data_IF_054322830114
#
_entry.id   IF_054322830114
#
_cell.length_a   1.000
_cell.length_b   1.000
_cell.length_c   1.000
_cell.angle_alpha   90.00
_cell.angle_beta   90.00
_cell.angle_gamma   90.00
#
_symmetry.space_group_name_H-M   'P 1'
#
loop_
_entity.id
_entity.type
_entity.pdbx_description
1 polymer ?
#
# COMPACT_ATOMS: atom_id res chain seq x y z
N UNK A 1 -11.62 -14.26 -22.19
CA UNK A 1 -10.49 -14.51 -21.46
C UNK A 1 -10.60 -13.75 -20.11
N UNK A 2 -9.82 -14.07 -19.40
CA UNK A 2 -10.22 -13.37 -17.76
C UNK A 2 -10.53 -11.40 -18.03
N UNK A 3 -10.98 -11.03 -17.31
CA UNK A 3 -10.89 -9.58 -17.35
C UNK A 3 -10.06 -9.19 -16.36
N UNK A 4 -9.45 -7.97 -16.22
CA UNK A 4 -7.88 -7.48 -15.56
C UNK A 4 -8.25 -6.51 -14.47
N UNK A 5 -8.37 -6.78 -13.15
CA UNK A 5 -8.10 -5.09 -12.40
C UNK A 5 -6.39 -5.18 -11.70
N UNK A 6 -6.19 -3.93 -12.16
CA UNK A 6 -4.87 -3.95 -12.17
C UNK A 6 -5.13 -2.34 -10.92
N UNK A 7 -3.99 -2.81 -9.93
CA UNK A 7 -3.78 -1.87 -8.62
C UNK A 7 -2.55 -1.28 -8.32
N UNK A 8 -2.17 -0.42 -7.86
CA UNK A 8 -1.01 0.40 -7.71
C UNK A 8 -1.27 0.97 -6.12
N UNK A 9 -0.10 0.52 -4.95
CA UNK A 9 -0.20 0.90 -3.90
C UNK A 9 0.98 2.25 -4.36
N UNK A 10 0.58 3.49 -3.83
CA UNK A 10 1.78 4.74 -3.81
C UNK A 10 2.15 5.08 -2.82
N UNK A 11 3.42 4.44 -1.77
CA UNK A 11 3.62 5.16 -0.65
C UNK A 11 5.30 5.37 -0.55
N UNK A 12 5.11 6.47 0.44
CA UNK A 12 7.09 6.85 0.80
C UNK A 12 6.43 7.22 2.35
N UNK A 13 7.44 6.54 3.28
CA UNK A 13 7.12 6.78 4.87
C UNK A 13 8.14 7.33 5.03
N UNK A 14 7.73 8.36 6.00
CA UNK A 14 8.66 9.21 6.85
C UNK A 14 10.05 8.51 7.83
N UNK A 15 11.22 8.77 6.84
CA UNK A 15 12.19 8.07 7.90
C UNK A 15 12.86 8.92 8.61
N UNK A 16 13.17 8.72 9.78
CA UNK A 16 13.66 8.99 11.15
C UNK A 16 15.48 9.67 11.17
N UNK A 17 15.34 10.63 11.55
CA UNK A 17 17.03 10.93 12.02
C UNK A 17 17.11 9.80 12.79
N UNK A 18 18.93 10.03 12.63
CA UNK A 18 19.49 8.96 13.20
C UNK A 18 20.10 8.72 14.95
N UNK A 19 19.54 10.44 15.41
CA UNK A 19 19.51 10.93 16.40
C UNK A 19 18.30 11.74 16.32
N UNK A 20 16.85 11.29 16.54
CA UNK A 20 15.77 12.55 16.72
C UNK A 20 15.54 13.58 17.69
N UNK A 21 16.43 13.21 18.90
CA UNK A 21 16.41 14.29 20.15
C UNK A 21 17.58 15.04 20.34
N UNK A 22 18.89 14.49 19.33
CA UNK A 22 20.02 15.75 19.80
C UNK A 22 20.16 17.08 18.88
N UNK A 23 18.74 17.02 17.59
CA UNK A 23 18.95 17.46 16.98
C UNK A 23 18.29 19.18 17.95
N UNK A 24 18.07 19.01 18.75
CA UNK A 24 17.56 20.74 19.60
C UNK A 24 16.32 20.71 19.36
N UNK A 25 15.51 20.31 18.27
CA UNK A 25 14.17 19.90 17.40
C UNK A 25 12.98 20.60 18.26
N UNK A 26 13.30 21.32 19.44
CA UNK A 26 11.61 21.68 20.25
C UNK A 26 10.52 21.79 19.04
N UNK A 27 10.71 22.16 18.11
CA UNK A 27 9.45 22.06 17.01
C UNK A 27 9.86 21.68 15.57
N UNK A 28 10.51 20.79 15.15
CA UNK A 28 10.83 19.68 14.37
C UNK A 28 10.27 18.47 14.53
N UNK A 29 9.68 17.73 13.43
CA UNK A 29 9.37 16.50 13.74
C UNK A 29 10.90 15.83 13.78
N UNK A 30 10.96 14.51 13.84
CA UNK A 30 11.99 13.44 13.80
C UNK A 30 12.72 12.93 12.79
N UNK A 31 11.91 13.54 11.19
CA UNK A 31 12.15 13.07 10.14
C UNK A 31 13.52 13.51 9.99
N UNK A 32 14.25 12.71 9.03
CA UNK A 32 15.35 13.18 7.82
C UNK A 32 14.95 14.04 7.23
N UNK A 33 14.73 14.94 6.95
CA UNK A 33 13.97 16.07 5.33
C UNK A 33 15.17 15.23 4.17
N UNK A 34 16.34 15.48 4.32
CA UNK A 34 17.31 15.32 3.50
C UNK A 34 17.22 14.03 2.73
N UNK A 35 17.18 12.75 3.81
CA UNK A 35 16.93 11.65 2.95
C UNK A 35 15.50 11.45 2.32
N UNK A 36 15.05 11.70 2.88
CA UNK A 36 13.14 12.06 2.14
C UNK A 36 12.92 12.49 0.74
N UNK A 37 13.71 13.58 1.15
CA UNK A 37 13.26 14.36 -0.38
C UNK A 37 14.77 13.63 -1.49
N UNK A 38 15.18 13.33 -0.90
CA UNK A 38 16.58 12.47 -2.16
C UNK A 38 15.71 11.17 -2.26
N UNK A 39 15.25 10.36 -1.93
CA UNK A 39 14.39 9.14 -1.45
C UNK A 39 13.29 9.69 -3.06
N UNK A 40 12.66 10.49 -2.36
CA UNK A 40 11.57 10.67 -3.03
C UNK A 40 11.65 11.34 -4.67
N UNK A 41 12.83 12.45 -4.52
CA UNK A 41 13.37 13.27 -6.23
C UNK A 41 13.86 11.59 -7.12
N UNK A 42 14.62 10.59 -6.42
CA UNK A 42 15.04 9.67 -7.40
C UNK A 42 13.99 8.91 -7.71
N UNK A 43 13.04 8.36 -6.97
CA UNK A 43 11.96 7.70 -7.36
C UNK A 43 10.65 8.55 -8.32
N UNK A 44 10.13 9.52 -8.02
CA UNK A 44 9.74 10.32 -8.88
C UNK A 44 10.69 10.68 -10.28
N UNK A 45 11.62 10.61 -10.38
CA UNK A 45 12.43 10.95 -11.58
C UNK A 45 12.14 9.23 -12.54
N UNK A 46 12.35 8.57 -11.47
CA UNK A 46 12.55 6.95 -12.46
C UNK A 46 11.63 6.03 -12.43
N UNK A 47 9.80 6.33 -11.51
CA UNK A 47 9.08 6.09 -11.51
C UNK A 47 7.87 6.75 -11.75
N UNK A 48 7.46 7.53 -10.95
CA UNK A 48 6.34 8.21 -10.54
C UNK A 48 5.82 8.79 -11.76
N UNK A 49 6.57 10.27 -12.39
CA UNK A 49 6.53 11.49 -13.75
C UNK A 49 6.49 10.31 -14.72
N UNK A 50 7.38 9.50 -15.34
CA UNK A 50 7.53 8.35 -16.53
C UNK A 50 6.12 7.35 -16.30
N UNK A 51 5.91 7.04 -15.68
CA UNK A 51 4.81 6.12 -15.35
C UNK A 51 3.63 6.73 -15.32
N UNK A 52 3.12 7.85 -14.63
CA UNK A 52 1.85 8.18 -15.08
C UNK A 52 1.65 9.13 -16.28
N UNK A 53 2.61 9.76 -16.68
CA UNK A 53 2.43 9.98 -18.20
C UNK A 53 2.48 8.68 -19.68
N UNK A 54 2.73 7.55 -18.98
CA UNK A 54 3.14 6.42 -19.81
C UNK A 54 0.96 6.17 -19.72
N UNK A 55 0.58 5.91 -18.23
CA UNK A 55 -0.44 5.49 -17.97
C UNK A 55 -1.34 6.30 -18.32
N UNK A 56 -1.34 7.68 -18.14
CA UNK A 56 -2.17 8.44 -18.94
C UNK A 56 -2.63 8.58 -20.18
N UNK A 57 -1.12 8.59 -21.03
CA UNK A 57 -1.49 7.74 -22.61
C UNK A 57 -2.07 6.57 -23.00
N UNK A 58 -1.90 5.97 -22.07
CA UNK A 58 -2.61 4.41 -22.44
C UNK A 58 -3.93 4.86 -22.28
N UNK A 59 -4.46 5.23 -21.05
CA UNK A 59 -6.02 5.86 -20.93
C UNK A 59 -6.53 6.02 -22.18
N UNK A 60 -5.99 7.61 -22.51
CA UNK A 60 -6.35 8.45 -23.66
C UNK A 60 -6.53 7.59 -24.94
N UNK A 61 -5.45 6.97 -25.35
CA UNK A 61 -5.32 5.84 -26.52
C UNK A 61 -6.46 4.59 -26.51
N UNK A 62 -6.71 4.06 -25.78
CA UNK A 62 -8.00 3.18 -25.43
C UNK A 62 -9.13 3.98 -25.75
N UNK A 63 -9.15 4.83 -25.56
CA UNK A 63 -10.56 5.30 -25.37
C UNK A 63 -11.53 5.09 -23.67
N UNK A 64 -10.70 5.08 -22.68
CA UNK A 64 -10.66 4.54 -21.76
C UNK A 64 -11.53 3.07 -21.37
N UNK A 65 -11.01 2.56 -22.46
CA UNK A 65 -11.18 0.63 -22.48
C UNK A 65 -10.08 0.19 -21.28
N UNK A 66 -8.71 0.95 -21.29
CA UNK A 66 -7.68 0.71 -20.06
C UNK A 66 -7.95 1.52 -18.77
N UNK A 67 -8.25 0.71 -17.86
CA UNK A 67 -7.89 1.54 -16.69
C UNK A 67 -7.20 1.03 -15.49
N UNK A 68 -6.64 1.70 -14.17
CA UNK A 68 -6.02 1.13 -13.49
C UNK A 68 -6.86 1.99 -11.77
N UNK A 69 -6.36 1.46 -11.13
CA UNK A 69 -6.56 1.53 -9.63
C UNK A 69 -5.15 1.53 -9.42
N UNK A 70 -5.45 2.76 -7.88
CA UNK A 70 -4.11 2.95 -7.31
C UNK A 70 -4.74 3.79 -5.57
N UNK A 71 -3.85 3.39 -4.19
CA UNK A 71 -4.10 4.04 -3.20
C UNK A 71 -2.65 5.11 -3.56
N UNK A 72 -2.92 5.93 -2.55
CA UNK A 72 -1.72 7.20 -2.64
C UNK A 72 -2.23 7.35 -0.98
N UNK A 73 -0.71 7.46 0.16
CA UNK A 73 -1.03 7.14 1.35
C UNK A 73 -0.49 8.59 1.65
N UNK A 74 -1.63 9.64 2.76
CA UNK A 74 -1.12 11.03 3.52
C UNK A 74 0.31 11.18 3.55
N UNK A 75 0.90 10.04 3.79
CA UNK A 75 2.54 10.61 4.02
C UNK A 75 3.44 10.68 2.65
N UNK A 76 2.93 10.11 1.69
CA UNK A 76 3.41 10.31 0.47
C UNK A 76 2.92 11.45 -0.17
N UNK A 77 1.99 11.95 -0.10
CA UNK A 77 1.26 13.06 -0.27
C UNK A 77 1.75 15.06 0.10
N UNK A 78 2.09 14.34 1.41
CA UNK A 78 2.57 15.59 2.41
C UNK A 78 4.05 15.20 1.65
N UNK A 79 4.77 14.73 1.60
CA UNK A 79 6.04 14.56 0.69
C UNK A 79 6.16 15.32 -0.63
N UNK A 80 5.01 14.49 -1.13
CA UNK A 80 5.00 15.62 -3.01
C UNK A 80 4.54 17.31 -2.44
N UNK A 81 3.75 17.71 -1.95
CA UNK A 81 3.59 19.01 -1.05
C UNK A 81 4.65 19.51 -1.04
N UNK A 82 5.48 19.12 -0.01
CA UNK A 82 6.58 19.62 0.30
C UNK A 82 7.94 19.54 -0.98
N UNK A 83 8.12 18.81 -1.04
CA UNK A 83 9.48 18.51 -2.28
C UNK A 83 9.08 18.43 -3.49
N UNK A 84 7.86 17.86 -3.89
CA UNK A 84 7.62 17.79 -5.48
C UNK A 84 6.07 18.03 -5.87
N UNK A 85 6.13 18.91 -5.81
CA UNK A 85 4.79 19.64 -6.40
C UNK A 85 4.12 18.86 -7.63
N UNK A 86 5.20 19.14 -8.10
CA UNK A 86 5.05 18.60 -9.73
C UNK A 86 4.71 17.24 -9.79
N UNK A 87 4.88 16.34 -9.14
CA UNK A 87 4.47 14.47 -8.86
C UNK A 87 3.25 14.66 -8.43
N UNK A 88 2.47 15.61 -7.26
CA UNK A 88 1.48 15.49 -7.20
C UNK A 88 0.45 15.88 -8.06
N UNK A 89 0.67 17.36 -9.29
CA UNK A 89 0.39 17.19 -10.21
C UNK A 89 -0.11 16.14 -11.46
N UNK A 90 0.78 15.41 -11.58
CA UNK A 90 0.90 14.74 -12.36
C UNK A 90 0.18 13.57 -12.28
N UNK A 91 -0.07 13.36 -10.73
CA UNK A 91 -1.08 11.97 -10.67
C UNK A 91 -2.38 12.64 -10.61
N UNK A 92 -2.54 14.10 -10.64
CA UNK A 92 -4.06 14.91 -10.85
C UNK A 92 -4.32 14.69 -12.13
N UNK A 93 -3.49 14.72 -12.95
CA UNK A 93 -3.83 14.81 -14.35
C UNK A 93 -4.32 13.31 -14.65
N UNK A 94 -3.13 12.26 -13.95
CA UNK A 94 -3.70 10.96 -14.23
C UNK A 94 -5.03 10.29 -14.13
N UNK A 95 -5.20 10.84 -12.60
CA UNK A 95 -6.86 11.01 -12.17
C UNK A 95 -7.94 11.63 -13.04
N UNK A 96 -7.76 12.74 -13.42
CA UNK A 96 -8.35 13.45 -14.05
C UNK A 96 -9.27 13.05 -15.51
N UNK A 97 -8.04 11.75 -16.07
CA UNK A 97 -8.21 11.17 -17.45
C UNK A 97 -9.64 10.59 -16.88
N UNK A 98 -10.39 10.19 -16.02
CA UNK A 98 -11.45 9.21 -15.46
C UNK A 98 -11.03 7.88 -15.60
N UNK A 99 -10.02 7.56 -15.91
CA UNK A 99 -9.17 5.82 -16.29
C UNK A 99 -8.50 5.11 -14.59
N UNK A 100 -8.86 6.68 -14.05
CA UNK A 100 -7.92 5.70 -12.22
C UNK A 100 -9.00 5.67 -11.48
N UNK A 101 -9.29 4.71 -10.85
CA UNK A 101 -10.04 4.48 -9.59
C UNK A 101 -9.21 4.23 -8.40
N UNK A 102 -9.60 6.01 -7.51
CA UNK A 102 -8.70 5.92 -6.18
C UNK A 102 -9.24 5.03 -4.82
N UNK A 103 -8.50 4.31 -4.04
CA UNK A 103 -8.88 3.89 -3.36
C UNK A 103 -8.83 3.95 -1.72
N UNK A 104 -9.44 4.05 -0.75
CA UNK A 104 -9.06 4.58 0.58
C UNK A 104 -8.09 3.39 1.40
N UNK A 105 -7.39 4.22 1.87
CA UNK A 105 -6.19 3.38 2.78
C UNK A 105 -6.47 3.96 4.31
N UNK A 106 -5.56 3.73 5.08
CA UNK A 106 -5.26 4.31 6.43
C UNK A 106 -4.00 5.55 6.28
N UNK A 107 -4.59 7.06 6.69
CA UNK A 107 -3.74 7.78 5.92
C UNK A 107 -1.90 8.11 6.22
N UNK A 108 -1.72 7.24 7.33
CA UNK A 108 -0.36 7.10 7.70
C UNK A 108 0.19 5.66 7.08
N UNK A 109 -0.51 5.04 5.85
CA UNK A 109 -0.12 3.45 5.93
C UNK A 109 0.24 2.46 6.90
N UNK A 110 -0.44 3.07 8.52
CA UNK A 110 -0.48 2.52 9.40
C UNK A 110 -1.11 0.89 9.73
N UNK A 111 -0.61 0.05 10.57
CA UNK A 111 -1.50 -1.32 11.36
C UNK A 111 -2.79 -0.32 12.10
N UNK A 112 -2.65 0.77 12.32
CA UNK A 112 -3.97 0.83 13.70
C UNK A 112 -4.73 0.01 13.99
N UNK A 113 -5.38 -0.63 12.84
CA UNK A 113 -6.42 -1.72 12.95
C UNK A 113 -5.84 -2.90 14.36
N UNK A 114 -4.81 -3.50 14.01
CA UNK A 114 -4.52 -4.21 14.91
C UNK A 114 -4.34 -3.65 16.36
N UNK A 115 -4.32 -2.51 17.02
CA UNK A 115 -4.07 -1.99 18.00
C UNK A 115 -5.19 -0.63 18.68
N UNK A 116 -6.03 -0.20 17.92
CA UNK A 116 -6.83 0.82 18.00
C UNK A 116 -7.73 0.97 16.71
N UNK A 117 -9.01 0.43 17.15
CA UNK A 117 -10.22 0.66 16.16
C UNK A 117 -10.19 2.19 16.25
N UNK A 118 -10.67 2.59 17.27
CA UNK A 118 -10.85 4.29 16.86
C UNK A 118 -9.63 4.95 15.85
N UNK A 119 -8.32 4.96 16.13
CA UNK A 119 -7.56 4.87 15.42
C UNK A 119 -7.52 4.66 14.00
N UNK A 120 -7.67 3.95 13.58
CA UNK A 120 -8.08 3.18 12.32
C UNK A 120 -9.24 4.06 11.73
N UNK A 121 -10.17 4.50 12.26
CA UNK A 121 -11.16 4.71 11.95
C UNK A 121 -10.56 6.41 11.75
N UNK A 122 -10.18 7.11 12.58
CA UNK A 122 -9.56 8.64 12.28
C UNK A 122 -8.64 8.77 10.76
N UNK A 123 -8.22 7.79 10.82
CA UNK A 123 -6.70 7.60 9.87
C UNK A 123 -7.93 7.38 8.43
N UNK A 124 -8.69 6.50 8.11
CA UNK A 124 -9.57 6.44 6.96
C UNK A 124 -10.28 7.70 6.68
N UNK A 125 -10.90 8.03 7.63
CA UNK A 125 -11.78 9.48 7.39
C UNK A 125 -10.61 10.19 6.97
N UNK A 126 -9.54 10.79 7.61
CA UNK A 126 -8.33 11.67 7.22
C UNK A 126 -8.07 11.23 5.86
N UNK A 127 -7.80 10.29 5.33
CA UNK A 127 -7.33 9.96 3.97
C UNK A 127 -8.66 10.37 3.03
N UNK A 128 -9.74 9.88 2.92
CA UNK A 128 -11.03 10.46 2.55
C UNK A 128 -11.47 11.82 2.09
N UNK A 129 -11.05 12.40 3.47
CA UNK A 129 -11.11 13.79 3.33
C UNK A 129 -10.04 14.45 2.48
N UNK A 130 -8.49 14.18 2.29
CA UNK A 130 -7.50 13.44 1.99
C UNK A 130 -8.27 13.62 0.13
N UNK A 131 -8.45 12.94 -0.49
CA UNK A 131 -8.67 12.02 -1.44
C UNK A 131 -9.16 13.44 -2.16
N UNK A 132 -10.37 13.88 -1.27
CA UNK A 132 -11.87 14.63 -2.01
C UNK A 132 -11.25 16.28 -1.75
N UNK A 133 -10.15 16.55 -0.99
CA UNK A 133 -9.47 17.93 -1.40
C UNK A 133 -8.45 17.69 -2.52
N UNK A 134 -7.39 16.58 -2.65
CA UNK A 134 -6.42 16.48 -3.48
C UNK A 134 -6.87 16.34 -4.92
N UNK A 135 -8.35 15.54 -5.10
CA UNK A 135 -8.55 15.08 -6.55
C UNK A 135 -9.55 14.93 -6.91
N UNK A 136 -11.10 15.47 -6.00
CA UNK A 136 -12.39 15.93 -6.30
C UNK A 136 -12.99 14.47 -6.32
N UNK A 137 -12.57 13.06 -5.52
CA UNK A 137 -12.97 11.39 -5.14
C UNK A 137 -12.98 11.33 -3.92
N UNK A 138 -14.43 10.65 -3.47
CA UNK A 138 -14.25 10.06 -2.50
C UNK A 138 -14.49 8.53 -2.46
N UNK A 139 -13.28 7.71 -2.21
CA UNK A 139 -13.51 6.36 -2.78
C UNK A 139 -14.38 5.35 -2.21
N UNK A 140 -14.86 4.44 -2.93
CA UNK A 140 -15.71 3.25 -2.35
C UNK A 140 -15.26 2.27 -2.13
N UNK A 141 -13.70 2.17 -2.49
CA UNK A 141 -13.34 0.74 -2.23
C UNK A 141 -12.07 1.33 -1.36
N UNK A 142 -12.17 -0.42 -0.33
CA UNK A 142 -10.76 0.07 0.72
C UNK A 142 -10.19 -0.74 0.21
N UNK A 143 -8.48 -0.20 0.79
CA UNK A 143 -7.07 -1.49 1.15
C UNK A 143 -6.51 -0.85 1.82
N UNK A 144 -6.42 -2.01 3.20
CA UNK A 144 -6.37 -1.75 4.38
C UNK A 144 -4.30 -1.57 3.96
N UNK A 145 -3.57 -1.35 4.75
CA UNK A 145 -2.10 -1.45 4.89
C UNK A 145 -1.60 -2.38 4.48
N UNK A 146 -0.35 -3.24 3.65
CA UNK A 146 0.44 -4.20 3.53
C UNK A 146 -0.72 -5.37 3.56
N UNK A 147 -2.19 -4.98 2.74
CA UNK A 147 -3.17 -5.84 2.67
C UNK A 147 -3.82 -6.74 3.55
N UNK A 148 -3.80 -6.05 4.76
CA UNK A 148 -4.03 -6.57 6.08
C UNK A 148 -5.28 -7.10 6.53
N UNK A 149 -5.90 -8.18 5.75
CA UNK A 149 -7.11 -9.10 5.98
C UNK A 149 -7.61 -9.96 7.12
N UNK A 150 -8.67 -9.96 7.39
CA UNK A 150 -9.30 -10.75 8.37
C UNK A 150 -10.93 -10.62 8.32
N UNK A 151 -11.69 -11.36 8.41
CA UNK A 151 -13.41 -11.49 8.47
C UNK A 151 -13.69 -9.88 9.02
N UNK A 152 -12.75 -9.44 10.59
CA UNK A 152 -12.97 -8.35 11.23
C UNK A 152 -13.08 -6.84 10.61
N UNK A 153 -12.09 -6.87 9.25
CA UNK A 153 -12.06 -5.51 8.89
C UNK A 153 -12.45 -5.73 7.48
N UNK A 154 -13.12 -6.57 7.11
CA UNK A 154 -14.09 -6.77 5.92
C UNK A 154 -15.23 -6.00 6.66
N UNK A 155 -15.71 -6.51 7.82
CA UNK A 155 -17.30 -6.14 8.64
C UNK A 155 -16.80 -4.74 8.68
N UNK A 156 -15.83 -4.33 9.17
CA UNK A 156 -15.21 -2.97 9.54
C UNK A 156 -15.84 -1.70 8.39
N UNK A 157 -15.21 -2.39 7.20
CA UNK A 157 -14.91 -1.52 5.90
C UNK A 157 -16.19 -1.06 5.61
N UNK A 158 -17.05 -2.59 5.16
CA UNK A 158 -18.82 -2.11 5.27
C UNK A 158 -19.53 -1.31 6.30
N UNK A 159 -18.98 -1.21 7.64
CA UNK A 159 -19.81 -0.35 8.34
C UNK A 159 -18.93 1.22 8.29
N UNK A 160 -17.86 0.95 7.68
CA UNK A 160 -17.85 2.67 6.93
C UNK A 160 -18.50 3.09 5.73
N UNK A 161 -18.77 2.06 5.57
CA UNK A 161 -19.78 2.66 3.89
C UNK A 161 -18.69 2.50 2.54
N UNK A 162 -17.93 1.03 2.68
CA UNK A 162 -17.29 0.66 1.41
C UNK A 162 -18.00 -0.32 0.84
N UNK A 163 -17.79 -0.93 -0.33
CA UNK A 163 -18.42 -1.95 -1.21
C UNK A 163 -17.36 -2.94 -1.92
N UNK A 164 -16.73 -2.68 -1.85
CA UNK A 164 -14.75 -3.41 -2.03
C UNK A 164 -13.91 -3.57 -0.90
N UNK A 165 -13.43 -3.94 -0.98
CA UNK A 165 -12.02 -4.64 -0.15
C UNK A 165 -11.20 -5.45 -0.91
N UNK A 166 -9.82 -5.03 -1.21
CA UNK A 166 -8.49 -5.71 -1.67
C UNK A 166 -8.25 -6.60 -0.06
N UNK A 167 -7.83 -7.92 -0.42
CA UNK A 167 -6.95 -8.84 0.51
C UNK A 167 -5.86 -10.00 -0.63
N UNK A 168 -5.09 -10.16 0.20
CA UNK A 168 -3.95 -11.42 -0.86
C UNK A 168 -4.84 -13.00 -0.83
N UNK A 169 -4.58 -13.15 -1.87
CA UNK A 169 -5.18 -14.40 -2.17
C UNK A 169 -4.08 -15.45 -1.61
N UNK A 170 -3.50 -15.93 -0.22
CA UNK A 170 -3.24 -16.64 0.22
C UNK A 170 -3.15 -18.27 -0.04
N UNK A 171 -1.82 -18.74 -0.53
CA UNK A 171 -1.60 -20.11 -0.74
C UNK A 171 -2.45 -21.27 0.12
N UNK A 172 -2.94 -20.66 1.41
CA UNK A 172 -3.46 -21.62 2.47
C UNK A 172 -5.18 -22.00 2.04
N UNK A 173 -5.55 -20.60 1.07
CA UNK A 173 -6.55 -20.94 0.37
C UNK A 173 -6.75 -20.99 -0.66
N UNK A 174 -5.93 -20.73 -1.86
CA UNK A 174 -5.61 -21.82 -3.31
C UNK A 174 -5.61 -22.77 -3.29
N UNK A 175 -6.47 -23.75 -2.74
CA UNK A 175 -6.01 -25.32 -2.40
C UNK A 175 -6.41 -26.13 -3.61
N UNK A 176 -6.89 -25.49 -4.74
CA UNK A 176 -6.79 -26.07 -6.09
C UNK A 176 -8.37 -26.37 -6.55
N UNK A 177 -9.23 -25.97 -5.02
CA UNK A 177 -10.68 -25.74 -5.10
C UNK A 177 -10.86 -24.21 -4.67
N UNK A 178 -9.84 -23.68 -4.87
CA UNK A 178 -10.20 -21.72 -5.07
C UNK A 178 -9.29 -21.48 -5.38
N UNK A 179 -9.93 -19.75 -6.12
CA UNK A 179 -9.15 -19.29 -6.89
C UNK A 179 -8.95 -17.92 -6.45
N UNK A 180 -7.91 -17.12 -6.98
CA UNK A 180 -8.07 -16.04 -6.62
C UNK A 180 -8.47 -14.75 -7.60
N UNK A 181 -8.85 -15.91 -8.78
CA UNK A 181 -9.57 -15.14 -9.75
C UNK A 181 -11.36 -15.08 -9.84
N UNK A 182 -11.78 -14.90 -8.75
CA UNK A 182 -13.32 -14.69 -8.53
C UNK A 182 -12.98 -13.57 -7.76
N UNK A 183 -14.49 -13.39 -7.43
CA UNK A 183 -15.04 -11.82 -6.72
C UNK A 183 -15.76 -12.79 -5.61
N UNK A 184 -15.29 -12.13 -4.44
CA UNK A 184 -15.60 -13.61 -2.86
C UNK A 184 -16.61 -12.15 -2.32
N UNK A 185 -16.99 -12.79 -1.09
CA UNK A 185 -18.25 -11.92 -0.01
C UNK A 185 -17.08 -11.93 1.26
N UNK A 186 -17.14 -11.45 2.64
CA UNK A 186 -16.45 -12.31 4.20
C UNK A 186 -17.97 -12.47 4.63
N UNK A 187 -17.80 -13.74 5.02
CA UNK A 187 -18.22 -14.02 6.59
C UNK A 187 -19.63 -12.63 7.15
N UNK A 188 -20.55 -13.14 7.40
CA UNK A 188 -21.19 -11.85 7.99
C UNK A 188 -21.43 -10.74 7.35
N UNK A 189 -21.58 -10.33 6.26
CA UNK A 189 -21.12 -9.33 5.67
C UNK A 189 -22.16 -9.21 4.75
N UNK A 190 -22.84 -8.07 4.51
CA UNK A 190 -24.08 -7.69 3.27
C UNK A 190 -24.27 -7.13 1.99
N UNK A 191 -23.02 -6.67 1.92
CA UNK A 191 -22.49 -5.84 0.78
C UNK A 191 -20.99 -6.05 -0.02
N UNK A 192 -20.23 -5.98 1.18
CA UNK A 192 -18.76 -5.29 0.87
C UNK A 192 -18.28 -6.71 -0.13
N UNK A 193 -17.91 -6.62 -1.44
CA UNK A 193 -16.80 -7.62 -1.74
C UNK A 193 -15.45 -8.00 -1.84
N UNK A 194 -14.60 -8.74 -1.71
CA UNK A 194 -13.55 -9.05 -1.75
C UNK A 194 -12.79 -9.32 -2.95
N UNK A 195 -11.92 -8.49 -2.93
CA UNK A 195 -11.05 -8.56 -4.23
C UNK A 195 -9.81 -9.46 -3.88
N UNK A 196 -9.26 -10.64 -4.32
CA UNK A 196 -8.24 -11.51 -4.11
C UNK A 196 -6.97 -11.45 -4.84
N UNK A 197 -5.62 -11.00 -4.55
CA UNK A 197 -4.66 -10.79 -5.34
C UNK A 197 -4.28 -12.10 -5.40
N UNK A 198 -3.71 -11.97 -7.09
CA UNK A 198 -3.58 -13.23 -7.56
C UNK A 198 -1.86 -13.15 -7.76
N UNK A 199 -1.31 -13.49 -6.02
CA UNK A 199 -0.07 -13.17 -5.82
C UNK A 199 0.66 -13.64 -7.14
N UNK A 200 0.56 -15.19 -7.77
CA UNK A 200 2.07 -15.54 -8.55
C UNK A 200 2.19 -14.53 -9.85
N UNK A 201 0.94 -14.09 -10.46
CA UNK A 201 1.25 -13.18 -11.53
C UNK A 201 1.66 -11.67 -10.99
N UNK A 202 1.02 -11.35 -10.28
CA UNK A 202 1.42 -10.11 -9.17
C UNK A 202 3.16 -9.93 -9.12
N UNK A 203 3.46 -11.02 -8.37
CA UNK A 203 4.73 -11.42 -7.67
C UNK A 203 5.63 -11.36 -9.03
N UNK A 204 5.07 -11.76 -10.15
CA UNK A 204 6.05 -12.08 -11.45
C UNK A 204 6.14 -10.72 -11.90
N UNK A 205 5.28 -10.16 -12.08
CA UNK A 205 5.02 -8.61 -12.07
C UNK A 205 6.31 -7.45 -11.89
N UNK A 206 6.09 -7.77 -10.21
CA UNK A 206 6.43 -6.76 -9.28
C UNK A 206 8.22 -7.12 -8.96
N UNK A 207 8.81 -8.44 -8.50
CA UNK A 207 9.31 -8.57 -7.84
C UNK A 207 10.33 -9.34 -9.00
N UNK A 208 9.94 -10.68 -9.87
CA UNK A 208 10.58 -11.28 -10.84
C UNK A 208 11.12 -10.82 -12.58
N UNK A 209 10.29 -10.02 -12.54
CA UNK A 209 10.34 -9.36 -14.16
C UNK A 209 11.73 -9.07 -14.36
N UNK A 210 12.42 -8.55 -13.16
CA UNK A 210 13.63 -8.51 -14.04
C UNK A 210 15.36 -9.23 -13.63
N UNK A 211 14.86 -10.16 -13.17
CA UNK A 211 15.41 -11.63 -12.55
C UNK A 211 15.34 -12.34 -13.36
N UNK A 212 17.14 -12.64 -14.12
CA UNK A 212 17.27 -13.61 -15.11
C UNK A 212 17.67 -15.13 -14.36
N UNK A 213 17.26 -15.13 -12.99
CA UNK A 213 17.71 -16.58 -12.68
C UNK A 213 16.25 -17.05 -12.40
N UNK A 214 14.92 -16.48 -12.39
CA UNK A 214 13.76 -16.68 -12.75
C UNK A 214 13.65 -17.71 -14.00
N UNK A 215 12.55 -18.93 -13.67
CA UNK A 215 12.55 -20.09 -14.90
C UNK A 215 11.46 -19.42 -15.97
N UNK A 216 11.13 -17.94 -15.64
CA UNK A 216 10.09 -17.33 -16.33
C UNK A 216 10.67 -16.02 -16.95
N UNK A 217 12.06 -15.84 -16.96
CA UNK A 217 13.02 -14.87 -17.37
C UNK A 217 13.13 -15.09 -18.78
N UNK A 218 12.98 -14.41 -19.79
CA UNK A 218 12.43 -13.12 -19.53
C UNK A 218 10.74 -12.87 -19.36
N UNK A 219 9.69 -11.87 -19.13
CA UNK A 219 8.55 -11.96 -19.28
C UNK A 219 8.08 -11.48 -20.23
N UNK A 220 7.95 -11.48 -21.17
CA UNK A 220 7.82 -11.03 -22.70
C UNK A 220 6.14 -10.63 -21.87
N UNK A 221 5.40 -9.68 -23.00
CA UNK A 221 3.99 -9.67 -23.51
C UNK A 221 3.27 -10.38 -23.70
N UNK A 222 3.65 -11.53 -25.13
CA UNK A 222 2.91 -12.69 -25.61
C UNK A 222 2.68 -13.64 -24.55
N UNK A 223 4.22 -13.87 -23.71
CA UNK A 223 4.29 -15.24 -22.16
C UNK A 223 3.36 -14.53 -21.57
N UNK A 224 3.17 -13.61 -21.01
CA UNK A 224 1.64 -12.91 -19.89
C UNK A 224 0.53 -13.17 -20.28
N UNK A 225 0.43 -12.35 -21.88
CA UNK A 225 -0.86 -12.88 -22.38
C UNK A 225 -1.69 -14.30 -22.21
N UNK A 226 -0.34 -15.29 -22.74
CA UNK A 226 -0.43 -16.94 -22.44
C UNK A 226 -1.43 -17.35 -21.13
N UNK A 227 -0.65 -16.64 -20.45
CA UNK A 227 -0.86 -17.47 -18.73
C UNK A 227 -2.04 -16.66 -18.13
N UNK A 228 -2.66 -15.05 -19.12
CA UNK A 228 -3.89 -15.08 -18.31
C UNK A 228 -4.81 -15.88 -18.96
N UNK A 229 -4.58 -15.93 -20.13
CA UNK A 229 -5.71 -16.77 -21.24
C UNK A 229 -5.73 -18.01 -20.64
N UNK A 230 -4.69 -18.96 -19.62
CA UNK A 230 -4.48 -19.92 -19.43
C UNK A 230 -5.44 -20.06 -17.84
N UNK A 231 -5.55 -19.15 -17.62
CA UNK A 231 -5.94 -18.85 -15.60
C UNK A 231 -7.42 -19.02 -15.88
N UNK A 232 -7.88 -19.57 -14.68
CA UNK A 232 -8.94 -20.05 -14.61
C UNK A 232 -9.87 -19.24 -13.72
N UNK A 233 -10.98 -18.43 -14.11
CA UNK A 233 -11.81 -17.76 -13.47
C UNK A 233 -12.12 -16.51 -14.17
N UNK A 234 -12.73 -15.40 -13.65
CA UNK A 234 -13.74 -14.37 -14.81
C UNK A 234 -12.60 -13.21 -14.33
N UNK A 235 -11.82 -12.84 -13.21
CA UNK A 235 -11.28 -11.57 -12.84
C UNK A 235 -9.62 -11.79 -12.31
N UNK A 236 -8.73 -11.47 -13.13
CA UNK A 236 -7.04 -11.59 -12.47
C UNK A 236 -6.95 -10.54 -11.76
N UNK A 237 -6.82 -10.21 -10.53
CA UNK A 237 -6.64 -9.32 -10.01
C UNK A 237 -4.67 -8.79 -9.54
N UNK A 238 -4.18 -7.89 -10.15
CA UNK A 238 -2.86 -7.40 -10.29
C UNK A 238 -2.14 -6.47 -9.42
N UNK A 239 -2.24 -6.79 -8.18
CA UNK A 239 -1.71 -5.67 -6.74
C UNK A 239 -0.56 -5.55 -6.58
N UNK A 240 0.32 -4.40 -6.48
CA UNK A 240 1.73 -4.31 -6.79
C UNK A 240 1.86 -3.04 -6.47
N UNK A 241 3.20 -2.74 -5.66
CA UNK A 241 3.64 -1.36 -5.71
C UNK A 241 4.08 -0.81 -6.69
N UNK A 242 3.53 0.80 -6.64
CA UNK A 242 4.15 1.59 -8.06
C UNK A 242 4.90 1.99 -8.40
N UNK A 243 5.97 1.54 -7.57
CA UNK A 243 7.64 1.36 -7.49
C UNK A 243 8.28 0.28 -8.16
N UNK A 244 7.67 -0.89 -8.30
CA UNK A 244 7.75 -1.91 -9.13
C UNK A 244 7.65 -1.61 -10.74
N UNK A 245 7.58 -0.05 -11.00
CA UNK A 245 7.41 0.73 -12.63
C UNK A 245 8.60 1.40 -12.13
N UNK A 246 10.08 0.96 -12.82
CA UNK A 246 10.91 2.10 -13.13
C UNK A 246 11.67 2.12 -11.55
N UNK A 247 11.71 2.32 -10.73
CA UNK A 247 12.42 1.69 -9.22
C UNK A 247 12.82 0.38 -9.12
N UNK A 248 11.71 -0.80 -8.75
CA UNK A 248 12.27 -2.19 -8.69
C UNK A 248 12.82 -2.85 -10.07
N UNK A 249 12.06 -2.50 -11.04
CA UNK A 249 12.38 -3.09 -12.24
C UNK A 249 12.33 -1.42 -13.25
N UNK A 250 14.03 -1.62 -13.71
CA UNK A 250 14.47 -0.75 -14.28
C UNK A 250 13.98 -0.38 -15.84
N UNK A 251 13.71 0.55 -16.43
CA UNK A 251 13.57 0.88 -17.66
C UNK A 251 14.05 0.54 -18.53
N UNK A 252 15.55 0.11 -18.57
CA UNK A 252 16.73 -0.75 -19.29
C UNK A 252 16.20 -2.07 -19.05
N UNK A 253 15.32 -2.63 -18.11
CA UNK A 253 14.93 -3.68 -18.51
C UNK A 253 13.28 -4.18 -18.99
N UNK A 254 12.95 -3.40 -19.34
CA UNK A 254 11.93 -3.16 -20.38
C UNK A 254 10.55 -3.02 -20.02
N UNK A 255 10.80 -2.82 -18.85
CA UNK A 255 9.28 -3.10 -18.09
C UNK A 255 8.07 -1.96 -18.50
N UNK A 256 8.52 -0.85 -19.19
CA UNK A 256 7.95 0.36 -19.60
C UNK A 256 7.71 0.24 -20.88
N UNK A 257 8.48 -0.43 -21.58
CA UNK A 257 7.95 -1.27 -23.11
C UNK A 257 6.41 -2.74 -22.88
N UNK A 258 6.71 -3.16 -21.89
CA UNK A 258 5.89 -4.21 -21.59
C UNK A 258 4.20 -3.43 -21.06
N UNK A 259 4.34 -2.80 -20.32
CA UNK A 259 3.28 -1.62 -20.24
C UNK A 259 2.96 -1.02 -21.03
N UNK A 260 3.17 -0.78 -22.04
CA UNK A 260 2.68 -0.05 -23.23
C UNK A 260 2.36 -0.87 -24.41
N UNK A 261 2.56 -2.14 -24.47
CA UNK A 261 1.77 -3.47 -25.10
C UNK A 261 0.79 -4.27 -24.19
N UNK A 262 1.09 -4.54 -23.31
CA UNK A 262 0.47 -5.95 -22.53
C UNK A 262 -1.61 -5.08 -23.00
N UNK A 263 -1.76 -3.95 -21.74
CA UNK A 263 -3.14 -3.18 -22.24
C UNK A 263 -4.08 -3.39 -23.79
N UNK A 264 -2.99 -2.94 -24.58
CA UNK A 264 -3.87 -3.12 -26.13
C UNK A 264 -4.14 -4.65 -26.49
N UNK A 265 -3.34 -5.50 -26.03
CA UNK A 265 -3.04 -7.13 -26.07
C UNK A 265 -4.24 -7.87 -25.89
N UNK A 266 -4.08 -7.48 -24.60
CA UNK A 266 -5.60 -7.98 -23.48
C UNK A 266 -6.78 -7.48 -24.05
N UNK A 267 -6.33 -6.31 -24.31
CA UNK A 267 -8.19 -5.48 -25.02
C UNK A 267 -9.01 -6.33 -26.32
N UNK A 268 -7.45 -6.98 -27.13
CA UNK A 268 -7.53 -7.39 -28.61
C UNK A 268 -8.25 -8.59 -28.52
N UNK A 269 -7.55 -9.70 -27.48
CA UNK A 269 -7.51 -10.22 -27.18
C UNK A 269 -9.31 -10.87 -26.38
N UNK A 270 -9.89 -9.81 -26.08
CA UNK A 270 -11.08 -9.84 -25.27
C UNK A 270 -11.21 -9.97 -23.63
N UNK A 271 -10.87 -9.66 -23.37
CA UNK A 271 -10.14 -9.01 -21.19
C UNK A 271 -10.66 -7.66 -21.42
N UNK A 272 -11.65 -6.84 -20.81
CA UNK A 272 -11.90 -5.53 -20.28
C UNK A 272 -10.72 -5.34 -18.93
N UNK A 273 -10.08 -3.99 -18.80
CA UNK A 273 -9.76 -3.46 -18.13
C UNK A 273 -10.76 -2.90 -17.14
N UNK A 274 -11.01 -3.26 -15.92
CA UNK A 274 -11.67 -2.87 -14.69
C UNK A 274 -11.48 -2.66 -13.28
N UNK A 275 -12.59 -1.75 -12.62
CA UNK A 275 -11.71 -1.03 -11.53
C UNK A 275 -12.38 -2.03 -10.19
N UNK A 276 -11.49 -1.61 -9.03
CA UNK A 276 -12.38 -2.47 -8.25
C UNK A 276 -13.67 -2.35 -7.79
N UNK A 277 -13.92 -1.19 -8.25
CA UNK A 277 -15.56 -0.78 -8.00
C UNK A 277 -16.89 -1.59 -8.87
N UNK A 278 -16.09 -1.23 -10.37
CA UNK A 278 -16.56 -2.04 -11.55
C UNK A 278 -16.52 -3.39 -10.90
N UNK A 279 -15.70 -4.01 -11.03
CA UNK A 279 -15.78 -5.43 -10.37
C UNK A 279 -16.87 -5.79 -9.89
N UNK A 280 -16.90 -5.29 -8.58
CA UNK A 280 -17.74 -5.48 -7.27
C UNK A 280 -19.27 -4.97 -7.96
N UNK A 281 -19.11 -3.97 -8.75
CA UNK A 281 -20.51 -4.39 -9.51
C UNK A 281 -21.05 -5.85 -10.90
N UNK A 282 -20.26 -5.58 -10.91
CA UNK A 282 -20.16 -6.48 -12.40
C UNK A 282 -20.36 -8.23 -12.18
N UNK A 283 -19.42 -8.28 -11.52
CA UNK A 283 -19.54 -9.86 -10.66
C UNK A 283 -20.51 -10.48 -9.66
N UNK A 284 -20.73 -11.73 -9.34
CA UNK A 284 -21.79 -12.20 -8.28
C UNK A 284 -20.55 -13.10 -7.71
N UNK A 285 -20.46 -12.16 -6.41
CA UNK A 285 -19.69 -12.95 -5.17
C UNK A 285 -20.35 -13.92 -4.45
N UNK A 286 -20.95 -14.93 -5.29
CA UNK A 286 -21.33 -16.59 -4.82
C UNK A 286 -20.65 -17.29 -3.93
N UNK A 287 -19.06 -17.03 -3.55
CA UNK A 287 -17.89 -17.50 -3.33
C UNK A 287 -18.08 -16.87 -2.33
N UNK A 288 -17.79 -17.27 -0.68
CA UNK A 288 -17.17 -16.90 0.26
C UNK A 288 -15.72 -16.67 1.06
N UNK A 289 -14.83 -15.92 1.07
CA UNK A 289 -13.47 -15.43 1.52
C UNK A 289 -13.43 -15.46 3.52
N UNK A 290 -13.67 -16.58 3.78
CA UNK A 290 -13.64 -16.98 5.37
C UNK A 290 -12.16 -16.73 5.90
N UNK A 291 -11.93 -15.55 6.22
CA UNK A 291 -10.55 -15.66 6.46
C UNK A 291 -10.42 -14.83 8.28
N UNK A 292 -10.41 -16.21 9.23
CA UNK A 292 -10.24 -15.71 10.77
C UNK A 292 -9.06 -15.23 10.86
N UNK A 293 -8.04 -15.86 10.59
CA UNK A 293 -6.51 -15.20 10.81
C UNK A 293 -6.04 -14.14 10.11
N UNK A 294 -5.40 -12.85 10.80
CA UNK A 294 -4.81 -12.13 9.77
C UNK A 294 -4.22 -12.49 9.02
N UNK A 295 -4.21 -11.62 7.93
CA UNK A 295 -3.37 -12.00 6.41
C UNK A 295 -2.58 -10.96 5.95
N UNK A 296 -1.77 -11.00 5.00
CA UNK A 296 -1.04 -10.03 4.77
C UNK A 296 -0.49 -10.06 3.11
N UNK A 297 -0.09 -9.46 2.14
CA UNK A 297 1.14 -9.71 1.20
C UNK A 297 2.54 -9.70 1.69
N UNK A 298 2.68 -9.59 2.77
CA UNK A 298 4.15 -9.20 2.60
C UNK A 298 4.97 -11.09 3.15
N UNK A 299 6.31 -11.46 2.67
CA UNK A 299 6.96 -12.42 2.99
C UNK A 299 6.34 -13.83 3.20
N UNK A 300 7.06 -14.81 3.19
CA UNK A 300 5.89 -16.07 2.74
C UNK A 300 5.12 -16.69 3.56
N UNK A 301 4.80 -16.39 4.91
CA UNK A 301 4.13 -16.71 5.85
C UNK A 301 2.82 -16.02 5.78
N UNK A 302 2.92 -14.78 5.11
CA UNK A 302 1.28 -13.85 4.54
C UNK A 302 0.40 -13.53 5.76
N UNK A 303 1.19 -13.10 6.91
CA UNK A 303 0.61 -12.86 7.80
C UNK A 303 1.36 -11.52 8.79
N UNK A 304 1.07 -10.71 9.88
CA UNK A 304 1.87 -10.13 10.51
C UNK A 304 2.81 -10.23 11.10
N UNK A 305 3.84 -11.19 10.79
CA UNK A 305 4.88 -12.06 11.57
C UNK A 305 5.82 -10.83 10.66
N UNK A 306 5.71 -10.21 9.51
CA UNK A 306 6.99 -9.36 9.11
C UNK A 306 6.92 -8.10 9.97
N UNK A 307 5.96 -7.89 10.98
CA UNK A 307 5.97 -6.52 11.84
C UNK A 307 5.78 -6.90 13.14
N UNK A 308 5.55 -7.96 13.70
CA UNK A 308 5.21 -7.93 14.92
C UNK A 308 5.87 -9.55 15.71
N UNK A 309 6.80 -10.28 14.62
CA UNK A 309 7.43 -11.26 14.46
C UNK A 309 8.44 -11.15 15.83
N UNK A 310 9.31 -10.61 16.46
CA UNK A 310 9.98 -10.33 17.23
C UNK A 310 9.77 -9.16 18.65
N UNK A 311 10.66 -9.17 19.66
CA UNK A 311 10.41 -8.27 21.03
C UNK A 311 10.47 -7.05 20.37
N UNK A 312 11.50 -6.29 19.56
CA UNK A 312 11.39 -5.00 19.59
C UNK A 312 10.51 -4.32 18.69
N UNK A 313 9.91 -5.33 17.53
CA UNK A 313 8.48 -4.92 17.05
C UNK A 313 7.28 -4.69 18.08
N UNK A 314 7.36 -5.69 18.91
CA UNK A 314 6.26 -5.82 19.81
C UNK A 314 6.10 -4.91 21.24
N UNK A 315 7.31 -4.25 21.26
CA UNK A 315 7.68 -3.41 22.33
C UNK A 315 7.13 -2.02 21.35
N UNK A 316 7.36 -1.73 20.67
CA UNK A 316 7.23 -0.51 19.55
C UNK A 316 5.89 -0.32 19.37
N UNK A 317 5.28 -1.43 19.03
CA UNK A 317 3.76 -1.18 19.07
C UNK A 317 2.87 -0.88 20.38
N UNK A 318 3.36 -1.81 21.37
CA UNK A 318 2.85 -1.49 22.89
C UNK A 318 2.95 0.16 23.20
N UNK A 319 4.52 0.42 22.43
CA UNK A 319 4.75 1.57 23.02
C UNK A 319 3.89 3.28 22.69
N UNK A 320 3.82 2.77 21.00
CA UNK A 320 3.00 4.14 19.65
C UNK A 320 1.79 3.68 20.69
N UNK A 321 0.93 2.39 20.79
CA UNK A 321 -0.25 2.50 21.12
C UNK A 321 -0.42 2.76 22.41
N UNK A 322 0.19 3.02 23.48
CA UNK A 322 0.05 3.17 25.12
C UNK A 322 0.14 5.05 25.11
N UNK A 323 0.66 5.47 23.81
CA UNK A 323 0.90 7.03 23.85
C UNK A 323 -0.81 7.50 23.36
N UNK A 324 -1.74 6.95 22.60
CA UNK A 324 -3.32 7.34 22.35
C UNK A 324 -3.75 8.16 23.16
N UNK A 325 -4.01 8.11 24.30
CA UNK A 325 -5.17 8.71 25.29
C UNK A 325 -4.53 9.44 25.30
N UNK A 326 -3.51 9.64 25.66
CA UNK A 326 -2.25 10.97 26.30
C UNK A 326 -1.98 12.19 25.00
N UNK A 327 -1.87 11.72 23.57
CA UNK A 327 -1.59 12.50 22.77
C UNK A 327 -2.85 13.29 22.43
N UNK A 328 -3.58 12.46 22.53
CA UNK A 328 -5.17 12.91 21.64
C UNK A 328 -5.64 13.82 22.97
N UNK A 329 -5.15 13.92 24.13
CA UNK A 329 -5.60 14.70 25.56
C UNK A 329 -4.95 16.30 25.81
N UNK A 330 -3.83 16.07 24.52
CA UNK A 330 -3.15 17.18 24.29
C UNK A 330 -3.96 18.34 23.39
N UNK A 331 -4.57 17.89 22.77
CA UNK A 331 -5.43 18.45 21.85
C UNK A 331 -4.28 19.29 20.64
N UNK A 332 -3.14 19.13 20.68
CA UNK A 332 -2.16 19.40 20.12
C UNK A 332 -1.88 18.94 18.72
N UNK A 333 -2.44 19.53 17.42
CA UNK A 333 -2.57 18.91 15.69
C UNK A 333 -0.91 18.89 15.67
N UNK A 334 -0.04 19.40 15.78
CA UNK A 334 1.18 18.95 15.75
C UNK A 334 1.96 17.55 16.17
N UNK A 335 1.44 17.22 17.65
CA UNK A 335 2.00 16.26 18.09
C UNK A 335 1.23 14.77 18.06
N UNK A 336 -0.08 15.26 17.75
CA UNK A 336 -1.14 14.20 16.91
C UNK A 336 -0.46 13.86 15.66
N UNK A 337 -0.09 14.55 14.80
CA UNK A 337 0.30 14.65 13.52
C UNK A 337 1.62 13.37 13.22
N UNK A 338 2.49 14.13 14.52
CA UNK A 338 3.68 13.42 14.96
C UNK A 338 3.99 12.17 15.19
N UNK A 339 2.36 11.85 15.84
CA UNK A 339 2.44 10.45 16.59
C UNK A 339 1.76 9.50 15.53
N UNK A 340 1.00 10.59 14.39
CA UNK A 340 0.38 9.89 13.55
C UNK A 340 1.26 9.15 12.24
N UNK A 341 2.79 9.98 12.17
CA UNK A 341 3.65 9.83 11.10
C UNK A 341 4.41 8.56 11.90
N UNK A 342 4.64 8.60 12.97
CA UNK A 342 5.27 7.07 13.87
C UNK A 342 4.84 5.74 13.92
N UNK A 343 3.07 6.05 13.39
CA UNK A 343 2.66 4.69 12.99
C UNK A 343 2.80 4.34 11.72
N UNK A 344 3.45 4.51 10.76
CA UNK A 344 3.66 3.71 9.06
C UNK A 344 4.09 2.50 9.82
N UNK A 345 3.60 1.37 8.66
CA UNK A 345 4.15 0.09 8.84
C UNK A 345 5.68 -0.09 8.88
N UNK A 346 5.73 0.72 7.82
CA UNK A 346 7.46 0.46 7.56
C UNK A 346 8.72 0.41 8.57
N UNK A 347 8.24 1.38 9.64
CA UNK A 347 9.07 1.87 11.10
C UNK A 347 9.48 0.30 11.67
N UNK A 348 7.67 -0.38 12.11
CA UNK A 348 7.98 -1.73 12.75
C UNK A 348 8.53 -3.15 11.79
N UNK A 349 8.38 -2.53 9.99
CA UNK A 349 9.36 -3.48 9.43
C UNK A 349 10.56 -3.65 9.31
N UNK A 350 11.10 -2.38 9.17
CA UNK A 350 12.54 -2.04 9.30
C UNK A 350 13.37 -2.56 11.08
N UNK A 351 12.57 -3.43 11.46
CA UNK A 351 12.84 -3.65 12.78
C UNK A 351 12.91 -5.48 13.01
N UNK A 352 12.49 -5.80 11.40
CA UNK A 352 12.16 -7.10 11.23
C UNK A 352 13.72 -8.50 11.64
N UNK A 353 14.23 -9.04 12.04
CA UNK A 353 15.02 -9.85 12.14
C UNK A 353 14.78 -11.51 11.32
N UNK A 354 13.87 -11.48 10.53
CA UNK A 354 13.84 -12.31 9.56
C UNK A 354 15.58 -12.44 8.84
N UNK A 355 15.17 -13.99 8.15
CA UNK A 355 16.88 -14.21 7.65
C UNK A 355 16.51 -14.39 6.15
N UNK A 356 17.08 -15.61 5.52
CA UNK A 356 17.06 -15.51 3.93
C UNK A 356 16.51 -14.12 3.11
N UNK A 357 15.44 -14.93 2.19
CA UNK A 357 14.76 -13.41 1.27
C UNK A 357 13.83 -12.76 1.95
N UNK A 358 13.64 -12.98 3.00
CA UNK A 358 12.75 -11.79 3.60
C UNK A 358 13.60 -10.93 4.36
N UNK A 359 14.65 -11.20 5.08
CA UNK A 359 15.57 -10.97 5.37
C UNK A 359 16.38 -9.84 4.33
N UNK A 360 16.82 -10.35 3.22
CA UNK A 360 17.29 -9.48 2.15
C UNK A 360 16.26 -8.33 1.54
N UNK A 361 14.82 -8.45 1.44
CA UNK A 361 13.77 -7.46 1.26
C UNK A 361 13.89 -6.66 2.38
N UNK A 362 14.10 -6.99 3.66
CA UNK A 362 13.85 -6.06 4.71
C UNK A 362 15.12 -4.78 4.81
N UNK A 363 16.10 -5.49 4.48
CA UNK A 363 17.51 -4.42 4.20
C UNK A 363 17.36 -4.21 3.32
N UNK A 364 17.18 -4.32 1.76
CA UNK A 364 16.64 -3.54 1.07
C UNK A 364 16.10 -2.50 0.76
N UNK A 365 14.54 -2.39 1.68
CA UNK A 365 13.95 -1.10 2.06
C UNK A 365 14.26 -0.54 3.44
N UNK A 366 15.10 -1.20 4.34
CA UNK A 366 15.42 -0.44 5.48
C UNK A 366 16.30 0.83 5.19
N UNK A 367 16.30 2.08 5.85
CA UNK A 367 17.28 3.03 5.69
C UNK A 367 18.60 3.05 6.66
N UNK A 368 18.53 2.06 7.44
CA UNK A 368 19.20 1.71 8.66
C UNK A 368 19.96 0.37 8.65
N UNK A 369 21.42 0.89 9.31
CA UNK A 369 22.67 -0.45 9.35
C UNK A 369 21.63 -1.77 9.87
N UNK A 370 20.55 -1.84 11.03
CA UNK A 370 20.29 -2.93 11.26
C UNK A 370 18.81 -2.57 11.69
N UNK A 371 18.02 -3.74 12.22
CA UNK A 371 16.74 -3.84 12.44
C UNK A 371 17.13 -3.69 14.76
N UNK A 372 18.36 -3.43 15.16
CA UNK A 372 18.32 -2.91 16.49
C UNK A 372 18.71 -1.38 16.46
N UNK A 373 19.23 -0.78 15.30
CA UNK A 373 18.74 0.82 15.19
C UNK A 373 18.08 1.32 14.79
N UNK A 374 17.15 0.80 13.87
CA UNK A 374 15.85 1.04 13.51
C UNK A 374 14.96 1.03 15.01
N UNK A 375 14.95 -0.26 16.02
CA UNK A 375 14.35 0.22 16.89
C UNK A 375 14.66 1.27 17.87
N UNK A 376 16.19 1.08 17.81
CA UNK A 376 16.79 2.68 18.86
C UNK A 376 16.48 4.30 18.83
N UNK A 377 16.25 3.95 17.74
CA UNK A 377 15.84 5.27 17.22
C UNK A 377 14.47 5.26 17.19
N UNK A 378 13.13 4.56 16.64
CA UNK A 378 11.99 4.65 16.54
C UNK A 378 11.77 5.10 18.26
N UNK A 379 12.55 4.29 19.37
CA UNK A 379 11.64 3.99 20.91
C UNK A 379 12.73 5.30 21.24
N UNK A 380 13.54 6.06 20.66
CA UNK A 380 14.26 7.48 21.25
C UNK A 380 13.22 8.40 20.94
N UNK A 381 12.50 8.30 19.54
CA UNK A 381 11.49 9.48 19.12
C UNK A 381 10.24 9.38 19.91
N UNK A 382 9.85 8.15 20.55
CA UNK A 382 8.53 7.48 21.03
C UNK A 382 8.79 8.30 22.52
N UNK A 383 9.70 7.95 23.26
CA UNK A 383 10.16 8.54 24.56
C UNK A 383 9.94 9.82 24.57
N UNK A 384 10.92 11.09 23.37
CA UNK A 384 10.42 12.34 23.29
C UNK A 384 8.76 12.28 23.33
N UNK A 385 8.31 12.18 22.29
CA UNK A 385 6.89 12.44 22.30
C UNK A 385 6.23 12.53 23.82
N UNK A 386 6.16 11.22 24.07
CA UNK A 386 5.84 10.89 25.76
C UNK A 386 6.49 12.02 26.41
N UNK A 387 7.16 13.06 26.53
CA UNK A 387 7.93 13.57 27.38
C UNK A 387 7.11 15.23 27.17
N UNK A 388 6.99 15.33 25.88
CA UNK A 388 6.74 16.46 25.39
C UNK A 388 4.92 16.68 25.55
N UNK A 389 3.98 15.38 25.21
CA UNK A 389 3.14 15.40 25.55
C UNK A 389 2.48 15.37 27.05
N UNK A 390 3.78 14.72 27.94
CA UNK A 390 3.30 14.82 29.01
C UNK A 390 3.75 16.53 29.59
N UNK A 391 4.51 17.10 28.95
CA UNK A 391 4.55 18.91 29.90
C UNK A 391 3.35 19.69 29.01
N UNK A 392 2.73 19.22 28.30
CA UNK A 392 1.54 20.15 27.40
C UNK A 392 0.39 19.38 28.42
N UNK A 393 -0.08 18.34 28.75
CA UNK A 393 -0.78 18.04 29.70
C UNK A 393 -0.32 18.18 31.35
N UNK A 394 -0.02 18.83 32.00
CA UNK A 394 0.44 19.47 33.42
C UNK A 394 -0.77 21.03 33.45
N UNK A 395 -1.33 20.98 33.80
CA UNK A 395 -2.28 22.29 34.28
C UNK A 395 -1.18 23.20 34.81
N UNK A 396 -0.84 24.54 34.15
CA UNK A 396 -0.03 25.38 34.61
C UNK A 396 -0.73 26.03 35.94
#
# INVERSE_FOLDING_TARGET
MPDICLYFQVHQPHRLLTDPVSTGASNAGYEDERLNREILNRIADKCYLPANEMFQRKIEESSGLFRIAMSISGTVIEQFRKYRPDVLESFQKLVATGGVELLAETYYHSLAFVYSEKEFQRQVDMHLDLMEECFSVRPSVFRNSELIYNNAIAAKAETLGFDGILAEGTPAFVDGQHSPNFLYHAPDTARIKTLLRNHTLSNDLAIRFSDPSWSGFPLTWEKFTDWIGQSPGDLINLFMDYESIGEHNKKENGIYEFWKRVPEILIEAGSQWVTPSEAASIYSSSKEYDCKKVTSWADAERDLSAWSGNAMQKEAIAAISALEKKIHATEDGELIGTWGGLQSSDHLYWMSTKEGTDGALTNYFSPYESAQEAHRIFMAAIRDLDQRASSLALPG
#
